data_IF_148194618648
#
_entry.id   IF_148194618648
#
_cell.length_a   1.000
_cell.length_b   1.000
_cell.length_c   1.000
_cell.angle_alpha   90.00
_cell.angle_beta   90.00
_cell.angle_gamma   90.00
#
_symmetry.space_group_name_H-M   'P 1'
#
loop_
_entity.id
_entity.type
_entity.pdbx_description
1 polymer ?
#
# COMPACT_ATOMS: atom_id res chain seq x y z
N UNK A 1 37.27 -74.99 39.44
CA UNK A 1 36.81 -74.58 38.07
C UNK A 1 35.95 -73.52 38.27
N UNK A 2 36.33 -72.21 38.61
CA UNK A 2 35.17 -70.93 38.60
C UNK A 2 34.61 -71.07 37.80
N UNK A 3 33.82 -70.30 38.03
CA UNK A 3 32.78 -69.46 37.09
C UNK A 3 32.55 -67.88 37.16
N UNK A 4 33.20 -67.17 36.20
CA UNK A 4 32.59 -65.57 37.12
C UNK A 4 31.65 -64.91 36.27
N UNK A 5 30.61 -64.24 36.94
CA UNK A 5 29.19 -63.91 36.52
C UNK A 5 29.72 -62.74 35.24
N UNK A 6 29.10 -62.41 34.21
CA UNK A 6 28.67 -61.47 33.06
C UNK A 6 28.02 -59.64 33.68
N UNK A 7 28.67 -58.94 33.45
CA UNK A 7 28.19 -57.92 33.85
C UNK A 7 27.24 -57.35 32.47
N UNK A 8 25.81 -57.22 33.11
CA UNK A 8 24.63 -56.55 32.28
C UNK A 8 25.64 -54.95 32.47
N UNK A 9 25.73 -54.44 31.30
CA UNK A 9 25.10 -52.77 30.88
C UNK A 9 24.38 -52.41 30.57
N UNK A 10 23.35 -51.89 31.26
CA UNK A 10 22.39 -51.00 31.20
C UNK A 10 22.75 -49.95 30.34
N UNK A 11 22.13 -49.61 29.59
CA UNK A 11 21.73 -48.50 28.14
C UNK A 11 20.77 -47.42 28.39
N UNK A 12 20.90 -46.56 29.15
CA UNK A 12 19.76 -45.48 28.91
C UNK A 12 19.48 -44.72 28.15
N UNK A 13 17.91 -45.18 27.50
CA UNK A 13 17.74 -44.65 26.39
C UNK A 13 17.24 -42.92 27.07
N UNK A 14 18.02 -42.09 26.95
CA UNK A 14 17.10 -40.56 26.98
C UNK A 14 16.25 -40.15 26.22
N UNK A 15 14.71 -40.56 26.73
CA UNK A 15 13.64 -39.64 25.80
C UNK A 15 13.77 -38.43 25.54
N UNK A 16 14.39 -37.56 24.92
CA UNK A 16 14.61 -36.05 24.89
C UNK A 16 12.72 -35.69 24.01
N UNK A 17 12.13 -35.21 25.24
CA UNK A 17 10.94 -34.74 25.00
C UNK A 17 11.19 -33.19 24.34
N UNK A 18 10.80 -33.18 22.87
CA UNK A 18 10.70 -32.09 22.15
C UNK A 18 9.40 -31.60 22.37
N UNK A 19 9.69 -30.37 23.49
CA UNK A 19 8.63 -29.03 24.03
C UNK A 19 8.58 -28.48 22.51
N UNK A 20 6.95 -29.21 21.87
CA UNK A 20 6.47 -28.53 20.92
C UNK A 20 6.04 -26.78 21.74
N UNK A 21 6.83 -25.57 21.09
CA UNK A 21 6.04 -24.59 22.04
C UNK A 21 5.17 -23.86 20.88
N UNK A 22 3.79 -24.54 21.88
CA UNK A 22 2.33 -23.97 21.08
C UNK A 22 2.30 -22.38 20.97
N UNK A 23 2.59 -22.33 19.21
CA UNK A 23 2.12 -20.66 19.71
C UNK A 23 1.36 -20.47 19.90
N UNK A 24 0.97 -19.81 21.44
CA UNK A 24 -0.41 -18.92 22.34
C UNK A 24 -0.69 -18.05 21.27
N UNK A 25 -1.92 -18.47 21.02
CA UNK A 25 -3.14 -17.75 19.89
C UNK A 25 -3.32 -16.71 21.44
N UNK A 26 -2.76 -15.39 21.27
CA UNK A 26 -2.89 -13.97 21.66
C UNK A 26 -4.53 -14.04 21.64
N UNK A 27 -5.22 -13.64 22.91
CA UNK A 27 -6.60 -13.52 23.06
C UNK A 27 -6.45 -11.75 22.40
N UNK A 28 -7.25 -11.81 21.47
CA UNK A 28 -7.70 -10.60 20.57
C UNK A 28 -7.88 -9.75 21.51
N UNK A 29 -8.48 -9.80 22.32
CA UNK A 29 -8.90 -8.52 23.05
C UNK A 29 -7.76 -7.90 23.51
N UNK A 30 -6.38 -8.55 23.92
CA UNK A 30 -4.92 -7.92 24.10
C UNK A 30 -4.25 -7.04 23.29
N UNK A 31 -4.36 -7.48 22.29
CA UNK A 31 -3.69 -6.83 20.65
C UNK A 31 -4.21 -5.61 20.49
N UNK A 32 -3.87 -4.23 20.70
CA UNK A 32 -4.47 -3.20 19.95
C UNK A 32 -4.34 -3.23 18.47
N UNK A 33 -3.12 -3.89 17.39
CA UNK A 33 -2.85 -3.90 16.65
C UNK A 33 -4.28 -4.86 15.72
N UNK A 34 -4.64 -5.83 16.14
CA UNK A 34 -5.54 -7.09 15.71
C UNK A 34 -6.89 -6.01 15.85
N UNK A 35 -6.88 -5.54 17.29
CA UNK A 35 -8.47 -4.88 17.26
C UNK A 35 -8.75 -3.76 16.35
N UNK A 36 -7.92 -2.85 16.10
CA UNK A 36 -7.60 -2.02 14.77
C UNK A 36 -7.77 -2.29 13.28
N UNK A 37 -6.93 -3.16 13.04
CA UNK A 37 -7.36 -3.85 11.77
C UNK A 37 -9.00 -4.73 11.28
N UNK A 38 -9.07 -5.08 12.29
CA UNK A 38 -10.50 -5.76 12.70
C UNK A 38 -11.73 -5.15 11.99
N UNK A 39 -11.49 -4.22 12.85
CA UNK A 39 -12.52 -3.18 13.10
C UNK A 39 -12.33 -2.30 11.54
N UNK A 40 -11.33 -1.75 11.22
CA UNK A 40 -10.82 -0.76 9.70
C UNK A 40 -11.73 -1.72 9.06
N UNK A 41 -11.06 -3.22 8.47
CA UNK A 41 -11.11 -3.60 7.60
C UNK A 41 -13.16 -4.58 7.37
N UNK A 42 -13.54 -5.14 8.37
CA UNK A 42 -14.82 -5.01 8.80
C UNK A 42 -15.56 -3.88 8.06
N UNK A 43 -15.27 -2.58 9.06
CA UNK A 43 -15.99 -1.31 8.59
C UNK A 43 -16.15 -1.27 6.89
N UNK A 44 -15.23 -1.06 6.67
CA UNK A 44 -14.64 -0.66 4.75
C UNK A 44 -15.09 -2.18 4.31
N UNK A 45 -15.27 -2.81 4.52
CA UNK A 45 -16.00 -4.09 3.65
C UNK A 45 -17.64 -4.26 3.87
N UNK A 46 -17.84 -3.85 4.92
CA UNK A 46 -19.30 -3.75 5.04
C UNK A 46 -20.11 -2.16 4.43
N UNK A 47 -19.04 -1.41 3.74
CA UNK A 47 -19.04 0.01 4.01
C UNK A 47 -19.12 -0.15 2.04
N UNK A 48 -18.35 -1.11 1.10
CA UNK A 48 -18.22 -1.01 -0.04
C UNK A 48 -18.84 -2.04 -0.79
N UNK A 49 -19.23 -3.20 0.67
CA UNK A 49 -19.73 -4.60 0.09
C UNK A 49 -18.48 -5.61 -0.86
N UNK A 50 -17.29 -5.09 -0.89
CA UNK A 50 -16.42 -6.25 -1.36
C UNK A 50 -16.50 -7.65 -0.62
N UNK A 51 -16.07 -8.29 -1.07
CA UNK A 51 -16.79 -9.82 -1.07
C UNK A 51 -15.38 -10.30 0.76
N UNK A 52 -14.46 -9.85 0.31
CA UNK A 52 -13.09 -10.35 1.32
C UNK A 52 -12.10 -9.12 0.94
N UNK A 53 -11.33 -9.35 2.21
CA UNK A 53 -10.00 -8.56 2.35
C UNK A 53 -9.10 -9.94 3.19
N UNK A 54 -7.50 -9.78 2.77
CA UNK A 54 -6.45 -10.36 3.24
C UNK A 54 -5.50 -9.45 3.51
N UNK A 55 -5.22 -9.47 5.04
CA UNK A 55 -4.62 -8.15 5.56
C UNK A 55 -3.20 -8.64 6.33
N UNK A 56 -2.20 -8.11 5.53
CA UNK A 56 -0.72 -8.32 6.82
C UNK A 56 -0.36 -6.73 7.12
N UNK A 57 0.29 -7.26 8.09
CA UNK A 57 0.97 -5.87 8.70
C UNK A 57 2.08 -6.37 9.32
N UNK A 58 3.44 -5.53 8.99
CA UNK A 58 4.82 -5.53 9.44
C UNK A 58 4.89 -4.65 10.49
N UNK A 59 5.31 -4.95 11.64
CA UNK A 59 5.79 -4.15 12.45
C UNK A 59 7.49 -3.93 12.75
N UNK A 60 8.08 -3.25 13.12
CA UNK A 60 9.34 -4.03 13.74
C UNK A 60 10.33 -4.87 12.95
N UNK A 61 10.49 -4.63 11.08
CA UNK A 61 10.52 -5.47 10.24
C UNK A 61 10.07 -6.91 10.36
N UNK A 62 8.91 -7.26 11.07
CA UNK A 62 8.46 -8.45 11.11
C UNK A 62 7.05 -8.23 10.81
N UNK A 63 6.37 -9.75 10.47
CA UNK A 63 5.10 -9.76 10.52
C UNK A 63 4.13 -10.06 11.63
N UNK A 64 3.52 -8.42 12.07
CA UNK A 64 3.07 -8.35 13.42
C UNK A 64 1.21 -9.09 13.01
N UNK A 65 0.83 -9.06 12.56
CA UNK A 65 -0.17 -9.66 11.90
C UNK A 65 -1.05 -10.29 10.88
N UNK A 66 -1.90 -11.30 10.41
CA UNK A 66 -1.84 -11.39 9.67
C UNK A 66 -3.22 -12.26 9.60
N UNK A 67 -4.46 -11.65 8.93
CA UNK A 67 -6.11 -12.45 8.85
C UNK A 67 -7.06 -12.26 7.56
N UNK A 68 -7.59 -13.09 7.47
CA UNK A 68 -8.55 -12.48 5.86
C UNK A 68 -10.14 -12.20 6.90
N UNK A 69 -10.88 -11.66 6.05
CA UNK A 69 -12.25 -11.08 6.51
C UNK A 69 -13.59 -11.83 5.39
N UNK A 70 -14.49 -11.53 5.11
CA UNK A 70 -15.13 -12.08 4.75
C UNK A 70 -15.21 -13.67 3.95
N UNK A 71 -15.70 -13.24 2.60
CA UNK A 71 -15.69 -14.50 1.89
C UNK A 71 -15.20 -14.46 0.30
N UNK A 72 -14.29 -15.60 0.53
CA UNK A 72 -13.09 -16.00 -0.61
C UNK A 72 -14.26 -16.09 -2.08
N UNK A 73 -15.38 -16.78 -1.67
CA UNK A 73 -16.34 -17.04 -2.82
C UNK A 73 -18.15 -17.13 -2.06
N UNK A 74 -18.63 -16.38 -2.95
CA UNK A 74 -19.97 -16.14 -2.32
C UNK A 74 -21.00 -17.86 -2.97
N UNK A 75 -20.79 -18.07 -3.65
CA UNK A 75 -22.14 -18.77 -3.96
C UNK A 75 -21.39 -20.06 -4.55
N UNK A 76 -21.43 -21.33 -3.99
CA UNK A 76 -21.40 -21.60 -2.42
C UNK A 76 -20.58 -21.01 -2.00
N UNK A 77 -20.80 -20.03 -0.16
CA UNK A 77 -20.36 -19.03 0.07
C UNK A 77 -19.07 -20.19 0.81
N UNK A 78 -17.82 -19.60 0.78
CA UNK A 78 -16.40 -20.33 1.26
C UNK A 78 -15.95 -19.01 2.30
N UNK A 79 -15.75 -19.06 3.45
CA UNK A 79 -14.93 -17.72 3.89
C UNK A 79 -13.43 -18.14 3.26
N UNK A 80 -12.79 -16.35 3.45
CA UNK A 80 -11.16 -16.19 3.23
C UNK A 80 -11.00 -16.42 4.53
N UNK A 81 -9.72 -17.25 3.88
CA UNK A 81 -8.56 -17.38 4.98
C UNK A 81 -7.12 -16.84 4.53
N UNK A 82 -6.03 -16.83 5.64
CA UNK A 82 -4.86 -15.65 5.44
C UNK A 82 -3.65 -16.54 4.57
N UNK A 83 -4.29 -17.90 4.39
CA UNK A 83 -3.66 -18.80 3.32
C UNK A 83 -3.92 -19.30 1.49
N UNK A 84 -5.11 -18.02 1.47
CA UNK A 84 -5.46 -18.12 -0.25
C UNK A 84 -4.63 -16.75 -0.76
N UNK A 85 -4.75 -16.87 -1.71
CA UNK A 85 -3.81 -16.31 -2.48
C UNK A 85 -5.12 -15.65 -3.32
N UNK A 86 -4.70 -14.16 -3.42
CA UNK A 86 -5.42 -13.75 -4.55
C UNK A 86 -4.22 -12.80 -5.26
N UNK A 87 -4.50 -12.78 -6.78
CA UNK A 87 -3.84 -11.85 -7.53
C UNK A 87 -3.66 -9.95 -6.88
N UNK A 88 -2.15 -9.97 -7.28
CA UNK A 88 -1.84 -8.36 -7.02
C UNK A 88 -1.32 -7.68 -7.59
N UNK A 89 -1.94 -7.91 -9.35
CA UNK A 89 -1.89 -7.18 -10.28
C UNK A 89 -0.74 -6.46 -10.30
N UNK A 90 -0.52 -4.55 -10.44
CA UNK A 90 0.67 -4.14 -10.86
C UNK A 90 1.55 -4.29 -9.75
N UNK A 91 1.18 -4.64 -8.66
CA UNK A 91 2.48 -4.50 -7.65
C UNK A 91 3.52 -5.37 -7.96
N UNK A 92 2.80 -6.60 -9.01
CA UNK A 92 3.98 -7.38 -9.69
C UNK A 92 5.34 -6.72 -10.30
N UNK A 93 5.30 -5.29 -10.55
CA UNK A 93 6.06 -4.03 -11.30
C UNK A 93 7.56 -4.34 -10.74
N UNK A 94 7.00 -3.67 -8.93
CA UNK A 94 8.00 -4.15 -7.66
C UNK A 94 9.29 -5.24 -8.57
N UNK A 95 8.58 -6.32 -8.35
CA UNK A 95 9.34 -7.51 -8.79
C UNK A 95 10.41 -7.44 -10.45
N UNK A 96 9.67 -7.06 -11.02
CA UNK A 96 10.18 -6.99 -12.53
C UNK A 96 11.12 -5.72 -12.41
N UNK A 97 10.62 -4.50 -11.89
CA UNK A 97 11.96 -3.96 -11.43
C UNK A 97 13.15 -4.39 -10.75
N UNK A 98 13.23 -5.57 -9.86
CA UNK A 98 14.01 -6.09 -8.80
C UNK A 98 14.63 -6.98 -9.45
N UNK A 99 13.66 -7.37 -10.46
CA UNK A 99 14.71 -8.46 -11.86
C UNK A 99 15.69 -7.80 -12.48
N UNK A 100 15.16 -6.17 -13.32
CA UNK A 100 16.41 -5.91 -13.84
C UNK A 100 17.40 -5.56 -13.10
N UNK A 101 17.56 -5.18 -11.86
CA UNK A 101 18.17 -4.54 -11.13
C UNK A 101 19.01 -5.41 -10.69
N UNK A 102 18.66 -6.94 -10.32
CA UNK A 102 19.57 -8.01 -10.24
C UNK A 102 20.70 -8.24 -11.28
N UNK A 103 20.09 -7.94 -12.44
CA UNK A 103 21.11 -8.03 -13.87
C UNK A 103 21.76 -7.06 -13.58
N UNK A 104 21.19 -5.82 -13.46
CA UNK A 104 22.27 -4.83 -13.27
C UNK A 104 23.65 -4.72 -12.49
N UNK A 105 23.46 -5.46 -10.92
CA UNK A 105 24.26 -6.03 -9.95
C UNK A 105 25.28 -6.98 -10.65
N UNK A 106 24.86 -7.44 -11.43
CA UNK A 106 25.76 -8.30 -12.62
C UNK A 106 26.03 -8.20 -12.98
N UNK A 107 26.12 -6.68 -13.64
CA UNK A 107 26.63 -6.14 -15.09
C UNK A 107 26.23 -6.62 -16.37
N UNK A 108 25.19 -7.31 -16.38
CA UNK A 108 25.02 -7.56 -17.48
C UNK A 108 23.89 -6.56 -18.34
N UNK A 109 23.17 -5.54 -17.59
CA UNK A 109 22.62 -4.81 -18.24
C UNK A 109 23.11 -3.26 -17.67
N UNK A 110 22.30 -2.25 -17.83
CA UNK A 110 22.82 -0.62 -17.39
C UNK A 110 21.20 -0.23 -17.42
N UNK A 111 20.73 0.53 -16.36
CA UNK A 111 19.62 1.33 -16.36
C UNK A 111 19.14 2.03 -17.44
N UNK A 112 20.56 2.75 -17.63
CA UNK A 112 20.65 3.85 -18.92
C UNK A 112 20.95 3.16 -20.29
N UNK A 113 21.13 2.11 -20.54
CA UNK A 113 21.25 0.87 -21.64
C UNK A 113 19.95 1.32 -22.61
N UNK A 114 20.45 1.66 -23.58
CA UNK A 114 18.53 2.17 -24.92
C UNK A 114 17.79 0.40 -25.02
N UNK A 115 16.65 0.30 -24.64
CA UNK A 115 16.06 -0.50 -24.89
C UNK A 115 16.54 -1.57 -26.10
N UNK A 116 16.49 -1.02 -27.47
CA UNK A 116 16.97 -1.56 -28.29
C UNK A 116 18.26 -2.51 -28.69
N UNK A 117 18.76 -2.40 -27.10
CA UNK A 117 20.31 -3.07 -27.43
C UNK A 117 19.75 -4.88 -26.90
N UNK A 118 18.70 -4.42 -26.44
CA UNK A 118 17.92 -6.25 -26.06
C UNK A 118 16.99 -6.45 -26.61
N UNK A 119 16.07 -5.20 -27.29
CA UNK A 119 14.73 -5.66 -27.84
C UNK A 119 14.81 -5.02 -28.96
N UNK A 120 15.39 -5.23 -30.21
CA UNK A 120 15.17 -4.39 -31.60
C UNK A 120 13.90 -4.16 -32.23
N UNK A 121 13.87 -3.21 -32.95
CA UNK A 121 12.56 -2.62 -33.73
C UNK A 121 11.52 -2.00 -33.41
N UNK A 122 11.76 -1.67 -32.19
CA UNK A 122 10.78 -1.00 -31.25
C UNK A 122 11.01 0.59 -31.55
N UNK A 123 9.84 1.13 -31.55
CA UNK A 123 10.08 2.70 -31.74
C UNK A 123 10.68 3.41 -30.98
N UNK A 124 12.01 4.58 -31.29
CA UNK A 124 12.56 4.84 -30.82
C UNK A 124 13.26 4.30 -29.60
N UNK A 125 13.44 2.87 -29.59
CA UNK A 125 14.24 2.38 -29.18
C UNK A 125 15.48 2.55 -28.90
N UNK A 126 16.15 3.32 -29.27
CA UNK A 126 17.33 3.70 -29.13
C UNK A 126 18.00 4.92 -28.27
N UNK A 127 16.47 5.70 -28.06
CA UNK A 127 16.49 7.08 -27.03
C UNK A 127 15.84 6.54 -25.86
N UNK A 128 14.71 5.47 -25.52
CA UNK A 128 14.50 4.90 -24.56
C UNK A 128 15.34 4.31 -23.79
N UNK A 129 15.02 4.57 -22.50
CA UNK A 129 15.87 3.77 -21.66
C UNK A 129 15.68 2.71 -20.94
N UNK A 130 16.11 1.27 -19.96
CA UNK A 130 15.48 0.74 -18.96
C UNK A 130 15.04 1.43 -18.19
N UNK A 131 15.50 2.38 -17.65
CA UNK A 131 14.82 3.43 -16.49
C UNK A 131 13.59 4.39 -17.02
N UNK A 132 14.03 4.53 -18.23
CA UNK A 132 12.68 5.59 -18.83
C UNK A 132 11.31 4.76 -18.80
N UNK A 133 11.59 3.34 -18.95
CA UNK A 133 10.54 2.04 -18.77
C UNK A 133 10.21 1.47 -17.71
N UNK A 134 10.92 1.72 -17.02
CA UNK A 134 10.66 1.43 -15.05
C UNK A 134 9.86 2.60 -14.49
N UNK A 135 9.92 3.79 -15.03
CA UNK A 135 9.25 5.21 -14.18
C UNK A 135 8.15 5.36 -14.93
N UNK A 136 7.85 4.53 -15.68
CA UNK A 136 6.47 5.37 -16.32
C UNK A 136 6.93 6.66 -17.47
N UNK A 137 8.29 7.25 -17.33
CA UNK A 137 8.82 8.36 -18.70
C UNK A 137 8.95 7.95 -19.98
N UNK A 138 8.60 6.42 -21.04
CA UNK A 138 8.95 6.36 -21.83
C UNK A 138 8.43 6.48 -22.99
N UNK A 139 7.56 7.09 -22.86
CA UNK A 139 6.19 7.59 -23.88
C UNK A 139 5.15 6.14 -24.58
N UNK A 140 5.36 5.28 -24.66
CA UNK A 140 5.29 3.94 -25.34
C UNK A 140 3.73 4.00 -24.83
N UNK A 141 2.86 3.76 -25.64
CA UNK A 141 1.57 3.74 -25.33
C UNK A 141 0.91 2.42 -24.04
N UNK A 142 0.24 2.79 -23.08
CA UNK A 142 -0.30 1.96 -23.24
C UNK A 142 -1.87 0.83 -23.67
N UNK A 143 -0.90 -0.38 -23.35
CA UNK A 143 -2.05 -1.26 -23.97
C UNK A 143 -3.44 -2.18 -22.93
N UNK A 144 -3.24 -1.81 -21.97
CA UNK A 144 -4.28 -1.37 -21.31
C UNK A 144 -5.07 -0.61 -20.37
N UNK A 145 -5.27 0.32 -21.37
CA UNK A 145 -5.95 2.00 -20.35
C UNK A 145 -7.04 1.60 -19.38
N UNK A 146 -8.11 0.92 -20.13
CA UNK A 146 -9.40 1.04 -19.28
C UNK A 146 -9.28 0.03 -17.86
N UNK A 147 -10.43 0.35 -17.22
CA UNK A 147 -10.98 -1.01 -16.09
C UNK A 147 -11.42 -1.56 -16.39
N UNK A 148 -11.70 -2.31 -17.05
CA UNK A 148 -12.32 -3.92 -17.60
C UNK A 148 -11.48 -4.79 -19.04
N UNK A 149 -11.76 -5.60 -18.79
CA UNK A 149 -11.28 -6.93 -19.49
C UNK A 149 -12.43 -6.77 -21.26
N UNK A 150 -11.76 -5.74 -22.35
CA UNK A 150 -12.34 -5.91 -23.44
C UNK A 150 -12.54 -7.63 -24.16
N UNK A 151 -13.34 -7.88 -25.25
CA UNK A 151 -13.58 -9.78 -25.83
C UNK A 151 -12.14 -9.72 -26.42
N UNK A 152 -11.41 -8.86 -27.11
CA UNK A 152 -9.72 -9.22 -26.97
C UNK A 152 -9.27 -9.62 -26.13
N UNK A 153 -8.82 -9.35 -25.40
CA UNK A 153 -8.33 -9.95 -23.99
C UNK A 153 -8.91 -11.13 -23.38
N UNK A 154 -9.36 -11.42 -23.65
CA UNK A 154 -10.28 -12.90 -23.29
C UNK A 154 -9.51 -14.12 -24.06
N UNK A 155 -8.68 -14.00 -24.60
CA UNK A 155 -8.16 -14.88 -25.87
C UNK A 155 -6.59 -14.20 -25.62
N UNK A 156 -6.11 -15.52 -25.50
CA UNK A 156 -4.22 -15.07 -25.50
C UNK A 156 -3.88 -14.60 -26.40
N UNK A 157 -2.48 -13.77 -25.81
CA UNK A 157 -1.48 -13.11 -26.32
C UNK A 157 -0.17 -13.40 -26.02
N UNK A 158 0.52 -13.39 -26.75
CA UNK A 158 2.30 -13.38 -26.30
C UNK A 158 2.68 -12.12 -26.03
N UNK A 159 3.77 -11.54 -25.01
CA UNK A 159 4.49 -10.63 -25.11
C UNK A 159 4.67 -10.06 -25.85
N UNK A 160 5.82 -10.97 -27.04
CA UNK A 160 6.15 -10.22 -28.30
C UNK A 160 4.93 -9.33 -29.24
N UNK A 161 3.42 -10.29 -29.09
CA UNK A 161 2.17 -9.35 -29.67
C UNK A 161 1.94 -8.37 -29.28
N UNK A 162 2.03 -8.41 -27.49
CA UNK A 162 2.06 -6.89 -26.88
C UNK A 162 2.99 -5.94 -27.44
N UNK A 163 3.91 -5.79 -27.92
CA UNK A 163 5.02 -5.35 -28.41
C UNK A 163 4.91 -4.90 -29.80
N UNK A 164 4.29 -5.88 -30.79
CA UNK A 164 4.41 -5.73 -31.63
C UNK A 164 2.85 -4.51 -32.42
N UNK A 165 1.98 -4.80 -31.30
CA UNK A 165 0.73 -3.71 -31.58
C UNK A 165 0.86 -2.50 -30.78
N UNK A 166 1.89 -2.48 -29.62
CA UNK A 166 1.56 -1.14 -29.11
C UNK A 166 3.09 -0.42 -28.51
N UNK A 167 4.44 -0.81 -28.81
CA UNK A 167 5.60 -0.72 -28.85
C UNK A 167 5.64 -0.20 -30.00
N UNK A 168 5.47 -0.53 -30.93
CA UNK A 168 5.87 0.40 -32.16
C UNK A 168 4.51 1.17 -32.77
N UNK A 169 4.25 1.45 -32.10
CA UNK A 169 3.37 2.75 -32.44
C UNK A 169 3.96 4.17 -31.48
N UNK A 170 3.89 5.11 -32.42
CA UNK A 170 4.77 6.64 -32.12
C UNK A 170 4.28 6.88 -30.84
N UNK A 171 5.20 7.31 -30.36
CA UNK A 171 5.19 7.29 -28.44
C UNK A 171 4.05 8.64 -28.65
N UNK A 172 3.41 8.43 -26.98
CA UNK A 172 3.29 9.43 -26.58
C UNK A 172 3.76 10.96 -26.55
N UNK A 173 4.78 11.06 -26.23
CA UNK A 173 5.41 11.89 -26.18
C UNK A 173 6.81 11.59 -25.94
N UNK A 174 8.09 12.41 -26.18
CA UNK A 174 9.51 12.00 -26.13
C UNK A 174 10.09 11.56 -24.77
N UNK A 175 10.90 10.86 -24.85
CA UNK A 175 11.84 9.98 -23.50
C UNK A 175 12.08 10.98 -22.25
N UNK A 176 11.53 10.79 -21.39
CA UNK A 176 11.99 11.49 -20.21
C UNK A 176 11.16 13.08 -19.69
N UNK A 177 10.33 13.25 -20.64
CA UNK A 177 9.69 14.67 -20.79
C UNK A 177 8.57 14.74 -19.73
N UNK A 178 7.79 13.54 -19.74
CA UNK A 178 6.79 13.44 -19.28
C UNK A 178 6.52 12.15 -18.30
N UNK A 179 5.62 11.95 -17.26
CA UNK A 179 4.99 10.90 -16.78
C UNK A 179 3.30 10.40 -17.37
N UNK A 180 3.62 9.14 -18.02
CA UNK A 180 2.28 8.18 -18.04
C UNK A 180 2.49 6.74 -17.65
N UNK A 181 1.50 6.49 -17.10
CA UNK A 181 1.89 5.06 -16.66
C UNK A 181 0.90 4.26 -17.66
N UNK A 182 2.29 3.32 -17.97
CA UNK A 182 1.92 2.16 -19.49
C UNK A 182 2.35 0.42 -18.83
N UNK A 183 1.62 0.30 -18.99
CA UNK A 183 1.71 -1.83 -18.83
C UNK A 183 2.67 -2.08 -19.95
N UNK A 184 2.11 -1.56 -21.17
CA UNK A 184 3.99 -1.83 -21.98
C UNK A 184 5.22 -1.60 -21.80
N UNK A 185 5.51 -0.82 -20.92
CA UNK A 185 6.84 -0.35 -20.66
C UNK A 185 7.03 -1.80 -19.59
N UNK A 186 6.33 -2.22 -18.44
CA UNK A 186 7.00 -3.52 -17.98
C UNK A 186 6.76 -5.14 -18.54
N UNK A 187 6.16 -4.66 -20.00
CA UNK A 187 6.36 -6.28 -21.27
C UNK A 187 7.63 -5.81 -21.40
N UNK A 188 7.99 -4.86 -21.76
CA UNK A 188 9.33 -4.94 -22.06
C UNK A 188 10.54 -5.04 -21.89
N UNK A 189 10.24 -4.57 -19.90
CA UNK A 189 11.13 -4.90 -19.20
C UNK A 189 11.15 -6.28 -18.32
N UNK A 190 10.17 -7.06 -18.71
CA UNK A 190 10.09 -8.67 -18.76
C UNK A 190 10.76 -9.47 -19.34
N UNK A 191 10.36 -8.79 -20.55
CA UNK A 191 11.69 -9.47 -22.00
C UNK A 191 12.60 -9.06 -21.88
N UNK A 192 13.39 -8.09 -21.50
CA UNK A 192 14.83 -7.82 -21.22
C UNK A 192 15.28 -8.59 -20.21
N UNK A 193 14.29 -9.15 -18.99
CA UNK A 193 14.71 -9.77 -18.44
C UNK A 193 15.48 -11.24 -18.52
N UNK A 194 14.03 -11.34 -19.40
CA UNK A 194 14.31 -12.73 -20.15
C UNK A 194 15.45 -13.08 -21.32
N UNK A 195 15.49 -11.98 -21.62
CA UNK A 195 16.56 -11.96 -23.02
C UNK A 195 18.00 -11.63 -22.83
N UNK A 196 18.40 -11.20 -21.25
CA UNK A 196 19.47 -11.17 -20.99
C UNK A 196 19.95 -12.24 -20.15
N UNK A 197 18.53 -12.51 -19.00
CA UNK A 197 19.48 -14.14 -18.50
C UNK A 197 19.16 -15.47 -19.05
N UNK A 198 18.50 -15.29 -20.00
CA UNK A 198 18.29 -16.94 -21.11
C UNK A 198 17.53 -17.89 -20.64
N UNK A 199 16.35 -17.47 -19.79
CA UNK A 199 15.77 -18.54 -18.67
C UNK A 199 14.24 -17.20 -18.81
N UNK A 200 13.45 -18.33 -18.89
CA UNK A 200 11.72 -17.71 -18.80
C UNK A 200 11.27 -16.31 -17.73
N UNK A 201 10.78 -15.38 -17.97
CA UNK A 201 10.69 -14.08 -17.05
C UNK A 201 10.25 -15.36 -15.77
N UNK A 202 9.11 -15.59 -15.54
CA UNK A 202 8.46 -16.08 -13.86
C UNK A 202 9.55 -17.05 -13.32
N UNK A 203 10.17 -18.21 -14.37
CA UNK A 203 11.58 -18.52 -13.80
C UNK A 203 12.54 -18.05 -12.93
N UNK A 204 12.91 -16.61 -14.05
CA UNK A 204 13.60 -15.89 -12.82
C UNK A 204 13.25 -14.90 -11.64
N UNK A 205 12.50 -14.87 -11.85
CA UNK A 205 11.61 -14.30 -10.11
C UNK A 205 11.36 -15.14 -9.35
N UNK A 206 10.88 -16.49 -9.97
CA UNK A 206 10.86 -17.33 -9.14
C UNK A 206 12.20 -17.82 -8.16
N UNK A 207 13.29 -18.38 -8.95
CA UNK A 207 14.51 -18.82 -8.34
C UNK A 207 15.31 -17.49 -7.98
N UNK A 208 15.62 -16.25 -8.70
CA UNK A 208 15.79 -15.44 -8.04
C UNK A 208 15.66 -14.02 -6.47
N UNK A 209 14.00 -14.27 -6.74
CA UNK A 209 13.46 -13.76 -5.61
C UNK A 209 12.61 -14.03 -4.72
N UNK A 210 11.57 -14.52 -5.79
CA UNK A 210 10.18 -15.49 -4.39
C UNK A 210 11.37 -16.77 -3.85
N UNK A 211 11.95 -17.64 -4.34
CA UNK A 211 12.58 -18.41 -3.77
C UNK A 211 13.64 -18.03 -2.25
N UNK A 212 14.49 -17.02 -2.29
CA UNK A 212 15.31 -16.69 -1.81
C UNK A 212 14.64 -16.14 -0.58
N UNK A 213 13.21 -15.04 -1.19
CA UNK A 213 12.65 -14.70 0.30
C UNK A 213 11.33 -15.36 0.89
N UNK A 214 11.46 -16.66 0.77
CA UNK A 214 10.74 -18.10 1.15
C UNK A 214 9.00 -17.48 0.73
N UNK A 215 8.63 -17.46 -0.40
CA UNK A 215 7.56 -16.42 -0.87
C UNK A 215 6.93 -17.69 -1.34
N UNK A 216 6.45 -18.93 -1.02
CA UNK A 216 6.04 -20.59 -1.34
C UNK A 216 4.82 -20.19 -2.21
N UNK A 217 3.81 -18.90 -1.62
CA UNK A 217 2.39 -19.58 -1.98
C UNK A 217 2.42 -18.76 -3.53
N UNK A 218 3.40 -17.83 -4.21
CA UNK A 218 3.63 -17.19 -4.95
C UNK A 218 3.12 -17.94 -6.49
N UNK A 219 2.48 -17.94 -7.14
CA UNK A 219 1.97 -18.14 -8.73
C UNK A 219 2.34 -17.10 -9.96
N UNK A 220 2.35 -18.16 -11.08
CA UNK A 220 2.00 -17.26 -12.40
C UNK A 220 1.01 -16.94 -12.29
N UNK A 221 0.23 -16.03 -12.25
CA UNK A 221 -1.45 -15.71 -12.30
C UNK A 221 -2.06 -15.79 -13.70
N UNK A 222 -0.97 -15.44 -14.53
CA UNK A 222 -1.16 -15.08 -15.81
C UNK A 222 -1.17 -15.94 -16.84
N UNK A 223 -0.17 -17.12 -16.37
CA UNK A 223 -0.14 -18.07 -17.38
C UNK A 223 -0.74 -18.90 -16.62
N UNK A 224 -1.48 -18.93 -15.32
CA UNK A 224 -2.42 -20.29 -14.96
C UNK A 224 -3.75 -20.34 -14.50
N UNK A 225 -4.30 -18.80 -14.99
CA UNK A 225 -5.30 -18.06 -14.62
C UNK A 225 -5.98 -18.14 -13.49
N UNK A 226 -7.59 -18.06 -13.31
CA UNK A 226 -8.24 -17.73 -12.13
C UNK A 226 -7.96 -19.54 -11.23
N UNK A 227 -8.23 -20.35 -11.76
CA UNK A 227 -7.88 -21.82 -10.89
C UNK A 227 -6.65 -21.52 -10.31
N UNK A 228 -5.62 -21.00 -10.50
CA UNK A 228 -4.38 -21.28 -10.18
C UNK A 228 -4.54 -20.63 -8.15
N UNK A 229 -5.60 -19.79 -8.05
CA UNK A 229 -6.00 -19.46 -6.91
C UNK A 229 -7.12 -19.81 -6.20
N UNK A 230 -7.73 -20.18 -5.12
CA UNK A 230 -8.83 -20.64 -4.36
C UNK A 230 -10.01 -19.40 -4.34
N UNK A 231 -9.61 -18.22 -4.60
CA UNK A 231 -10.11 -16.78 -3.95
C UNK A 231 -10.83 -16.66 -5.93
N UNK A 232 -12.36 -16.15 -5.53
CA UNK A 232 -13.10 -15.83 -6.86
C UNK A 232 -12.85 -14.65 -7.22
N UNK A 233 -12.37 -13.99 -7.72
CA UNK A 233 -12.61 -12.71 -8.16
C UNK A 233 -13.90 -12.11 -8.94
N UNK A 234 -14.47 -11.13 -8.42
CA UNK A 234 -15.73 -10.30 -8.41
C UNK A 234 -15.53 -8.82 -9.19
N UNK A 235 -16.38 -8.83 -9.94
CA UNK A 235 -17.24 -7.56 -10.67
C UNK A 235 -18.29 -6.93 -10.39
N UNK A 236 -18.52 -5.86 -10.37
CA UNK A 236 -19.75 -4.89 -10.48
C UNK A 236 -19.91 -3.94 -11.38
N UNK A 237 -21.43 -3.85 -12.24
CA UNK A 237 -21.81 -3.10 -12.99
C UNK A 237 -22.32 -1.80 -12.38
N UNK A 238 -21.82 -1.16 -11.97
CA UNK A 238 -22.64 0.36 -11.37
C UNK A 238 -23.06 -0.44 -9.98
N UNK A 239 -23.98 -0.15 -9.56
CA UNK A 239 -24.88 -0.71 -8.45
C UNK A 239 -25.00 -1.77 -8.09
N UNK A 240 -25.08 -2.79 -8.90
CA UNK A 240 -25.54 -3.54 -9.55
C UNK A 240 -25.04 -5.12 -8.68
N UNK A 241 -25.86 -6.70 -8.66
CA UNK A 241 -24.88 -7.60 -7.85
C UNK A 241 -23.45 -7.74 -8.41
N UNK A 242 -23.20 -8.65 -7.65
CA UNK A 242 -21.67 -8.86 -7.79
C UNK A 242 -21.60 -10.04 -8.47
N UNK A 243 -21.10 -9.75 -9.63
CA UNK A 243 -20.55 -11.58 -10.60
C UNK A 243 -19.47 -12.12 -10.61
N UNK A 244 -19.00 -13.18 -10.73
CA UNK A 244 -17.76 -13.62 -10.95
C UNK A 244 -16.65 -12.52 -12.41
N UNK A 245 -15.57 -12.32 -11.78
CA UNK A 245 -14.85 -11.22 -13.15
C UNK A 245 -14.52 -12.42 -14.62
N UNK A 246 -14.29 -11.59 -15.42
CA UNK A 246 -14.30 -12.05 -16.60
C UNK A 246 -12.80 -12.12 -16.73
N UNK A 247 -12.23 -12.99 -16.98
CA UNK A 247 -10.76 -13.42 -16.52
C UNK A 247 -9.77 -12.86 -18.41
N UNK A 248 -8.91 -12.71 -17.97
CA UNK A 248 -7.75 -12.59 -19.05
C UNK A 248 -7.73 -13.54 -19.74
N UNK A 249 -7.42 -14.06 -20.97
CA UNK A 249 -6.51 -14.66 -21.67
C UNK A 249 -4.96 -14.83 -21.31
N UNK A 250 -4.41 -15.54 -21.17
CA UNK A 250 -2.69 -16.02 -20.79
C UNK A 250 -2.24 -14.62 -21.27
N UNK A 251 -1.23 -14.26 -20.90
CA UNK A 251 -0.05 -13.55 -21.50
C UNK A 251 -0.23 -12.05 -21.23
N UNK A 252 -1.19 -11.41 -21.17
CA UNK A 252 -1.76 -9.66 -21.38
C UNK A 252 -1.33 -9.21 -19.71
N UNK A 253 -0.35 -9.86 -18.83
CA UNK A 253 -0.17 -9.24 -17.58
C UNK A 253 1.34 -9.81 -17.40
N UNK A 254 2.34 -10.43 -18.57
CA UNK A 254 3.67 -10.75 -18.27
C UNK A 254 4.20 -9.89 -17.16
N UNK A 255 5.24 -8.97 -17.26
CA UNK A 255 6.15 -8.90 -16.85
C UNK A 255 5.57 -7.62 -15.80
N UNK A 256 4.06 -6.85 -16.35
CA UNK A 256 3.39 -5.95 -15.31
C UNK A 256 2.22 -6.21 -14.50
N UNK A 257 2.13 -7.53 -14.22
CA UNK A 257 1.29 -7.98 -13.65
C UNK A 257 0.57 -9.70 -13.16
N UNK A 258 1.58 -10.16 -13.07
CA UNK A 258 1.42 -11.60 -13.56
C UNK A 258 1.23 -12.38 -12.05
N UNK A 259 1.31 -12.12 -10.87
CA UNK A 259 1.64 -12.86 -9.67
C UNK A 259 0.53 -12.94 -8.67
N UNK A 260 -0.09 -13.79 -8.58
CA UNK A 260 -0.91 -14.03 -7.13
C UNK A 260 -0.16 -15.20 -6.11
N UNK A 261 -0.51 -14.46 -4.88
CA UNK A 261 0.20 -14.92 -3.66
C UNK A 261 -0.87 -14.36 -1.96
N UNK A 262 -0.36 -14.87 -1.20
CA UNK A 262 -0.89 -14.46 -0.19
C UNK A 262 -0.74 -13.01 0.50
N UNK A 263 -1.18 -12.54 1.42
CA UNK A 263 -0.93 -11.18 1.84
C UNK A 263 0.53 -11.36 3.10
N UNK A 264 0.48 -12.62 3.61
CA UNK A 264 1.92 -12.84 4.30
C UNK A 264 3.14 -12.77 3.36
N UNK A 265 2.63 -13.60 2.16
CA UNK A 265 4.15 -13.63 1.22
C UNK A 265 4.39 -12.35 0.42
N UNK A 266 3.61 -11.54 0.58
CA UNK A 266 3.95 -10.06 -0.20
C UNK A 266 4.46 -9.21 0.95
N UNK A 267 4.07 -9.33 2.14
CA UNK A 267 4.44 -8.58 3.93
C UNK A 267 6.31 -9.65 3.53
N UNK A 268 6.29 -10.51 3.14
CA UNK A 268 7.38 -10.84 2.80
C UNK A 268 9.00 -9.54 2.10
N UNK A 269 8.34 -9.81 0.88
CA UNK A 269 8.83 -8.48 0.08
C UNK A 269 9.16 -7.16 0.78
N UNK A 270 7.90 -7.05 1.37
CA UNK A 270 8.01 -5.48 2.02
C UNK A 270 8.98 -5.13 2.67
N UNK A 271 9.69 -6.63 3.91
CA UNK A 271 10.03 -7.21 4.89
C UNK A 271 11.62 -6.81 4.26
N UNK A 272 11.64 -7.56 3.42
CA UNK A 272 13.11 -7.25 2.30
C UNK A 272 13.03 -5.86 1.72
N UNK A 273 12.30 -5.09 1.39
CA UNK A 273 12.53 -3.69 1.45
C UNK A 273 12.96 -2.65 2.48
N UNK A 274 12.53 -3.21 3.43
CA UNK A 274 12.69 -2.66 4.78
C UNK A 274 14.32 -2.75 5.47
N UNK A 275 14.66 -4.06 5.18
CA UNK A 275 16.21 -4.77 5.69
C UNK A 275 16.97 -4.85 4.72
N UNK A 276 16.90 -4.47 3.73
CA UNK A 276 17.37 -4.39 2.03
C UNK A 276 18.07 -5.70 2.03
N UNK A 277 17.31 -6.92 2.53
CA UNK A 277 18.14 -8.33 2.40
C UNK A 277 18.11 -8.96 0.99
N UNK A 278 17.53 -8.24 -0.16
CA UNK A 278 17.74 -9.12 -1.44
C UNK A 278 18.66 -8.46 -2.49
N UNK A 279 18.29 -6.80 -2.88
CA UNK A 279 18.91 -6.45 -3.49
C UNK A 279 20.27 -5.58 -2.79
N UNK A 280 21.68 -4.78 -3.43
CA UNK A 280 22.39 -4.14 -2.89
C UNK A 280 22.24 -3.44 -2.69
N UNK A 281 22.22 -2.18 -1.12
CA UNK A 281 22.02 -0.79 -1.00
C UNK A 281 21.86 -0.10 -1.85
N UNK A 282 22.45 0.17 -3.16
CA UNK A 282 22.55 0.99 -4.37
C UNK A 282 21.11 0.93 -4.72
N UNK A 283 21.03 -0.31 -5.57
CA UNK A 283 19.76 -1.00 -6.25
C UNK A 283 18.45 -0.40 -5.27
N UNK A 284 18.06 -0.32 -3.52
CA UNK A 284 17.34 -0.36 -3.31
C UNK A 284 17.48 1.41 -3.06
N UNK A 285 17.87 2.24 -3.20
CA UNK A 285 17.75 3.69 -3.56
C UNK A 285 17.53 3.67 -4.91
N UNK A 286 17.96 3.40 -5.38
CA UNK A 286 17.72 3.15 -7.05
C UNK A 286 15.75 3.39 -7.86
N UNK A 287 15.44 2.38 -6.97
CA UNK A 287 14.16 1.92 -6.72
C UNK A 287 13.07 2.81 -6.16
N UNK A 288 13.52 3.10 -4.64
CA UNK A 288 12.94 3.97 -4.01
C UNK A 288 13.10 5.32 -4.20
N UNK A 289 14.03 6.30 -4.93
CA UNK A 289 14.06 7.28 -5.60
C UNK A 289 13.47 7.67 -6.39
N UNK A 290 12.75 9.12 -6.80
CA UNK A 290 11.68 9.46 -7.47
C UNK A 290 12.35 9.80 -8.76
N UNK A 291 12.20 9.69 -9.93
CA UNK A 291 13.21 9.66 -11.54
C UNK A 291 12.35 11.00 -11.65
N UNK A 292 13.06 11.90 -11.84
CA UNK A 292 12.72 13.29 -12.53
C UNK A 292 12.79 13.38 -13.68
N UNK A 293 11.78 14.15 -14.42
CA UNK A 293 11.82 14.74 -15.57
C UNK A 293 12.74 15.45 -16.37
N UNK A 294 13.04 15.62 -17.46
CA UNK A 294 13.97 15.97 -18.34
C UNK A 294 14.19 17.84 -17.79
N UNK A 295 12.61 18.39 -17.26
CA UNK A 295 12.68 19.54 -16.89
C UNK A 295 12.95 19.93 -15.41
N UNK A 296 13.21 18.49 -14.77
CA UNK A 296 13.71 18.67 -12.83
C UNK A 296 12.21 18.52 -12.19
N UNK A 297 10.90 18.40 -12.87
CA UNK A 297 9.98 17.93 -12.57
C UNK A 297 9.75 16.39 -11.63
N UNK A 298 9.44 16.39 -10.54
CA UNK A 298 9.48 14.91 -9.58
C UNK A 298 8.10 14.34 -10.45
N UNK A 299 8.57 12.88 -10.31
CA UNK A 299 7.11 12.48 -11.19
C UNK A 299 6.53 11.95 -9.71
N UNK A 300 7.27 11.35 -8.63
CA UNK A 300 6.12 10.99 -7.51
C UNK A 300 6.22 9.10 -7.93
N UNK A 301 7.11 9.09 -8.86
CA UNK A 301 7.59 7.76 -8.63
C UNK A 301 8.86 6.90 -9.38
N UNK A 302 9.68 6.39 -8.48
CA UNK A 302 10.74 5.27 -8.53
C UNK A 302 10.72 4.37 -9.69
N UNK A 303 11.22 3.08 -9.38
CA UNK A 303 11.88 2.30 -10.11
C UNK A 303 10.10 0.83 -9.82
N UNK A 304 9.40 1.18 -10.48
CA UNK A 304 8.37 -0.04 -10.14
C UNK A 304 7.09 0.50 -8.87
N UNK A 305 7.88 1.25 -8.30
CA UNK A 305 6.88 1.64 -6.98
C UNK A 305 7.16 3.10 -6.98
N UNK A 306 5.43 4.05 -6.20
CA UNK A 306 5.59 5.03 -6.11
C UNK A 306 6.01 5.66 -4.89
N UNK A 307 6.48 6.68 -4.68
CA UNK A 307 7.22 7.05 -3.82
C UNK A 307 6.91 8.52 -3.30
N UNK A 308 6.37 8.30 -2.16
CA UNK A 308 5.96 9.59 -1.59
C UNK A 308 5.58 9.42 0.48
N UNK A 309 4.40 10.37 0.84
CA UNK A 309 4.76 10.34 2.23
C UNK A 309 3.30 9.97 2.20
N UNK A 310 3.42 9.17 3.74
CA UNK A 310 1.91 9.23 4.67
C UNK A 310 2.23 9.69 5.49
N UNK A 311 1.23 10.12 6.09
CA UNK A 311 1.10 10.91 7.57
C UNK A 311 2.40 11.31 8.36
N UNK A 312 2.91 11.80 7.16
CA UNK A 312 5.02 12.49 7.23
C UNK A 312 5.93 11.89 7.61
N UNK A 313 5.33 10.18 7.35
CA UNK A 313 6.57 9.05 7.03
C UNK A 313 6.91 9.02 5.56
N UNK A 314 7.97 8.87 5.58
CA UNK A 314 8.05 8.15 4.27
C UNK A 314 7.79 6.85 3.78
N UNK A 315 7.25 6.89 2.87
CA UNK A 315 6.28 5.93 2.48
C UNK A 315 6.17 5.66 0.61
N UNK A 316 6.46 3.94 0.24
CA UNK A 316 6.68 3.16 -0.56
C UNK A 316 5.65 2.67 -0.85
N UNK A 317 5.10 2.84 -2.21
CA UNK A 317 3.70 2.28 -2.17
C UNK A 317 3.26 1.28 -3.63
N UNK A 318 2.67 0.38 -3.82
CA UNK A 318 1.84 0.71 -5.38
C UNK A 318 0.45 -0.26 -4.62
N UNK A 319 -0.29 0.34 -5.65
CA UNK A 319 -1.81 -0.60 -6.03
C UNK A 319 -1.89 -1.38 -6.97
N UNK A 320 -2.89 -2.41 -6.83
CA UNK A 320 -2.47 -3.51 -8.11
C UNK A 320 -4.05 -3.58 -8.39
N UNK A 321 -4.45 -3.73 -9.55
CA UNK A 321 -5.51 -3.94 -10.56
C UNK A 321 -5.45 -5.28 -11.26
N UNK A 322 -6.57 -6.18 -11.29
CA UNK A 322 -6.07 -7.13 -12.26
C UNK A 322 -7.99 -7.82 -12.06
N UNK A 323 -8.14 -7.51 -13.38
CA UNK A 323 -9.95 -8.52 -13.47
C UNK A 323 -10.53 -9.33 -11.97
N UNK A 324 -11.48 -8.97 -11.39
CA UNK A 324 -11.85 -9.42 -10.24
C UNK A 324 -11.26 -9.55 -9.15
N UNK A 325 -9.57 -8.41 -8.79
CA UNK A 325 -8.64 -8.41 -7.34
C UNK A 325 -8.50 -6.96 -7.77
N UNK A 326 -8.17 -6.24 -6.78
CA UNK A 326 -7.90 -4.63 -6.07
C UNK A 326 -6.62 -5.33 -4.86
N UNK A 327 -5.16 -4.62 -5.07
CA UNK A 327 -4.45 -4.50 -3.86
C UNK A 327 -4.07 -3.60 -3.60
N UNK A 328 -3.03 -3.47 -2.36
CA UNK A 328 -2.06 -2.31 -2.27
C UNK A 328 -1.09 -3.04 -1.20
N UNK A 329 0.31 -2.71 -1.04
CA UNK A 329 1.08 -2.48 -0.20
C UNK A 329 1.66 -1.21 -0.32
N UNK A 330 1.96 -0.81 1.08
CA UNK A 330 2.48 0.27 1.37
C UNK A 330 3.27 0.31 2.55
N UNK A 331 4.75 0.34 2.54
CA UNK A 331 6.07 0.20 3.25
C UNK A 331 6.58 1.46 3.62
N UNK A 332 6.94 1.84 5.17
CA UNK A 332 7.56 2.81 5.65
C UNK A 332 8.82 2.45 6.31
N UNK A 333 10.14 2.01 4.96
CA UNK A 333 11.37 2.02 5.53
C UNK A 333 12.17 2.40 6.74
N UNK A 334 11.68 3.67 7.04
CA UNK A 334 12.31 4.25 8.10
C UNK A 334 11.82 3.63 9.32
N UNK A 335 10.64 3.31 9.85
CA UNK A 335 9.86 2.93 10.52
C UNK A 335 9.68 1.60 10.17
N UNK A 336 10.39 0.67 9.72
CA UNK A 336 10.12 -0.97 10.15
C UNK A 336 8.90 -1.23 9.90
N UNK A 337 7.85 -0.70 9.31
CA UNK A 337 6.77 -1.16 8.96
C UNK A 337 6.29 -1.09 7.39
N UNK A 338 5.11 -2.16 7.57
CA UNK A 338 4.45 -2.51 6.32
C UNK A 338 3.03 -2.45 5.94
N UNK A 339 2.20 -2.43 5.07
CA UNK A 339 1.02 -2.43 5.45
C UNK A 339 0.30 -3.29 4.06
N UNK A 340 -0.15 -4.53 4.02
CA UNK A 340 -0.49 -5.20 3.05
C UNK A 340 -1.89 -5.46 2.89
N UNK A 341 -2.86 -5.05 1.93
CA UNK A 341 -4.13 -5.80 1.72
C UNK A 341 -4.58 -5.91 0.43
N UNK A 342 -4.91 -7.16 -0.11
CA UNK A 342 -5.19 -7.82 -0.93
C UNK A 342 -7.04 -7.94 -0.82
N UNK A 343 -7.52 -7.68 -1.62
CA UNK A 343 -9.30 -8.14 -1.82
C UNK A 343 -9.55 -8.86 -3.62
N UNK A 344 -11.18 -9.01 -2.97
CA UNK A 344 -11.29 -10.45 -4.47
C UNK A 344 -12.44 -9.55 -5.30
N UNK A 345 -12.38 -8.15 -5.43
CA UNK A 345 -12.99 -7.17 -6.29
C UNK A 345 -12.44 -6.36 -7.05
N UNK A 346 -12.48 -5.86 -8.64
CA UNK A 346 -11.98 -4.81 -9.17
C UNK A 346 -13.03 -3.61 -8.76
N UNK A 347 -12.30 -2.50 -9.51
CA UNK A 347 -12.86 -1.71 -9.65
C UNK A 347 -13.43 -0.82 -8.40
N UNK A 348 -12.88 -1.17 -7.40
CA UNK A 348 -13.15 -1.01 -6.24
C UNK A 348 -12.17 -0.73 -5.01
N UNK A 349 -12.66 0.67 -3.98
CA UNK A 349 -11.31 1.36 -3.36
C UNK A 349 -11.06 0.61 -2.33
N UNK A 350 -12.03 -0.25 -1.82
CA UNK A 350 -11.69 -0.98 -0.67
C UNK A 350 -10.14 -1.71 -0.02
N UNK A 351 -9.16 -1.74 -0.76
CA UNK A 351 -8.05 -2.30 -0.42
C UNK A 351 -7.07 -0.57 -0.29
N UNK A 352 -7.00 0.04 -1.14
CA UNK A 352 -6.42 1.61 -0.54
C UNK A 352 -6.97 1.85 0.76
N UNK A 353 -8.37 2.09 1.10
CA UNK A 353 -9.14 2.59 1.81
C UNK A 353 -8.86 1.53 2.86
N UNK A 354 -8.62 0.65 3.17
CA UNK A 354 -7.85 -0.77 4.18
C UNK A 354 -6.66 -0.19 4.42
N UNK A 355 -6.23 -0.42 3.60
CA UNK A 355 -4.35 -0.01 3.79
C UNK A 355 -4.36 1.38 4.58
N UNK A 356 -4.82 2.29 3.78
CA UNK A 356 -4.35 3.79 4.27
C UNK A 356 -4.46 3.63 5.48
N UNK A 357 -6.04 3.08 5.87
CA UNK A 357 -6.66 3.54 7.61
C UNK A 357 -5.46 3.08 8.51
N UNK A 358 -4.87 0.97 7.97
CA UNK A 358 -4.38 0.66 9.11
C UNK A 358 -2.94 1.46 9.27
N UNK A 359 -2.82 1.91 7.71
CA UNK A 359 -1.16 2.25 7.66
C UNK A 359 -1.23 4.14 8.68
N UNK A 360 -2.19 5.10 8.84
CA UNK A 360 -2.18 6.07 9.65
C UNK A 360 -2.76 5.70 11.18
N UNK A 361 -2.98 4.55 11.75
CA UNK A 361 -3.00 4.15 12.52
C UNK A 361 -1.64 3.61 13.19
N UNK A 362 -0.75 3.10 12.72
CA UNK A 362 0.16 2.38 13.17
C UNK A 362 1.29 3.98 13.78
N UNK A 363 1.14 4.59 12.95
CA UNK A 363 2.04 5.23 13.84
C UNK A 363 1.20 6.71 14.67
N UNK A 364 1.47 6.46 15.63
CA UNK A 364 0.16 7.70 16.72
C UNK A 364 1.18 9.20 15.97
N UNK A 365 -0.09 9.42 15.32
CA UNK A 365 0.05 10.86 14.34
C UNK A 365 0.47 12.18 15.77
N UNK A 366 0.26 12.36 16.39
CA UNK A 366 0.06 13.37 17.74
C UNK A 366 1.66 13.38 18.15
N UNK A 367 2.80 13.77 17.79
CA UNK A 367 4.09 14.38 18.49
C UNK A 367 3.59 14.99 19.61
N UNK A 368 4.25 15.15 20.79
CA UNK A 368 3.47 15.82 22.52
C UNK A 368 3.19 17.26 22.14
N UNK A 369 3.98 17.98 21.13
CA UNK A 369 3.56 19.31 20.86
C UNK A 369 2.01 19.35 20.57
N UNK A 370 1.75 18.47 18.92
CA UNK A 370 0.51 18.57 18.11
C UNK A 370 -0.63 17.89 19.62
N UNK A 371 -0.50 16.71 20.55
CA UNK A 371 -1.45 16.61 21.32
C UNK A 371 -1.23 17.85 22.46
N UNK A 372 -0.46 18.35 22.72
CA UNK A 372 -0.49 19.65 23.86
C UNK A 372 -1.28 20.98 23.13
N UNK A 373 -1.25 21.04 21.73
CA UNK A 373 -2.29 22.34 20.83
C UNK A 373 -3.64 21.62 20.62
N UNK A 374 -3.78 20.26 20.16
CA UNK A 374 -5.04 19.81 20.31
C UNK A 374 -5.80 19.85 21.78
N UNK A 375 -4.86 19.39 22.81
CA UNK A 375 -5.51 19.63 24.18
C UNK A 375 -5.69 21.18 24.30
N UNK A 376 -4.83 22.31 23.92
CA UNK A 376 -5.56 23.23 24.44
C UNK A 376 -6.42 23.99 23.65
N UNK A 377 -6.89 23.67 22.30
CA UNK A 377 -7.65 23.68 21.46
C UNK A 377 -8.96 23.26 22.08
N UNK A 378 -9.11 22.14 22.47
CA UNK A 378 -10.30 21.71 23.37
C UNK A 378 -10.48 21.93 24.43
N UNK A 379 -9.39 22.53 25.51
CA UNK A 379 -9.70 23.36 26.89
C UNK A 379 -10.45 24.98 26.19
N UNK A 380 -9.95 25.58 24.96
CA UNK A 380 -10.41 26.50 24.37
C UNK A 380 -12.16 26.55 24.37
N UNK A 381 -12.59 25.28 23.71
CA UNK A 381 -14.03 24.67 22.92
C UNK A 381 -14.69 24.76 24.33
N UNK A 382 -14.16 23.64 25.16
CA UNK A 382 -14.64 23.34 26.46
C UNK A 382 -15.09 24.96 27.85
N UNK A 383 -14.22 25.77 28.00
CA UNK A 383 -14.32 27.18 27.77
C UNK A 383 -15.60 27.85 27.38
N UNK A 384 -15.47 27.31 25.77
CA UNK A 384 -17.02 28.63 25.03
C UNK A 384 -18.43 28.05 25.24
N UNK A 385 -18.15 26.48 25.53
CA UNK A 385 -19.31 25.89 25.97
C UNK A 385 -20.01 26.70 27.45
N UNK A 386 -19.07 26.58 28.29
CA UNK A 386 -19.43 27.63 29.42
C UNK A 386 -19.47 29.41 29.33
N UNK A 387 -19.10 29.84 28.48
CA UNK A 387 -19.20 30.84 28.03
C UNK A 387 -18.05 31.94 28.49
N UNK A 388 -16.80 31.32 28.79
CA UNK A 388 -15.41 31.49 29.29
C UNK A 388 -14.34 31.21 28.11
N UNK A 389 -13.34 32.23 28.29
CA UNK A 389 -11.79 32.17 27.66
C UNK A 389 -10.95 32.80 28.52
N UNK A 390 -9.48 31.63 28.20
CA UNK A 390 -8.68 32.27 28.47
C UNK A 390 -7.95 33.06 27.92
N UNK A 391 -8.04 34.94 27.95
CA UNK A 391 -7.70 35.59 27.02
C UNK A 391 -6.29 35.76 26.92
N UNK A 392 -5.50 35.28 27.91
CA UNK A 392 -4.19 35.32 27.95
C UNK A 392 -3.77 34.14 26.66
N UNK A 393 -3.97 33.33 26.11
CA UNK A 393 -3.74 32.48 25.11
C UNK A 393 -4.28 33.35 23.51
N UNK A 394 -4.10 34.51 23.28
CA UNK A 394 -5.15 34.96 22.28
C UNK A 394 -4.13 36.49 22.44
N UNK A 395 -4.11 36.96 20.93
CA UNK A 395 -3.75 38.23 20.53
C UNK A 395 -4.86 39.18 20.77
N UNK A 396 -4.35 40.28 20.70
CA UNK A 396 -5.30 41.21 21.23
C UNK A 396 -6.44 41.58 20.34
N UNK A 397 -6.52 41.31 19.11
CA UNK A 397 -7.41 41.51 18.12
C UNK A 397 -8.27 40.04 18.67
N UNK A 398 -7.48 38.98 18.49
CA UNK A 398 -8.57 37.91 18.57
C UNK A 398 -8.61 37.81 20.05
N UNK A 399 -8.42 38.63 20.87
CA UNK A 399 -9.50 38.95 22.23
C UNK A 399 -10.22 39.60 22.32
N UNK A 400 -10.32 40.84 21.62
CA UNK A 400 -11.53 41.37 21.52
C UNK A 400 -12.37 41.23 20.78
N UNK A 401 -12.47 39.69 19.88
CA UNK A 401 -13.52 39.20 18.74
C UNK A 401 -14.10 38.69 19.38
N UNK A 402 -13.76 37.67 21.13
CA UNK A 402 -14.49 37.46 22.71
C UNK A 402 -15.21 38.55 23.48
N UNK A 403 -16.48 39.26 22.79
CA UNK A 403 -16.85 40.02 23.79
C UNK A 403 -18.05 39.18 24.41
N UNK A 404 -18.72 40.34 25.28
CA UNK A 404 -19.79 39.40 26.08
C UNK A 404 -20.74 38.79 25.42
N UNK A 405 -21.39 39.48 24.35
CA UNK A 405 -22.22 39.09 23.32
C UNK A 405 -21.98 37.55 22.75
N UNK A 406 -20.36 37.65 21.88
CA UNK A 406 -19.88 36.48 21.34
C UNK A 406 -19.82 34.95 22.59
N UNK A 407 -19.43 35.24 23.51
CA UNK A 407 -19.65 34.14 24.66
C UNK A 407 -20.49 34.44 25.24
N UNK A 408 -21.46 34.79 25.17
CA UNK A 408 -22.96 34.39 24.94
C UNK A 408 -23.34 33.40 23.98
N UNK A 409 -23.21 33.56 22.93
CA UNK A 409 -23.97 32.88 22.03
C UNK A 409 -22.93 31.71 21.22
N UNK A 410 -21.92 31.46 22.11
CA UNK A 410 -21.03 30.34 22.07
C UNK A 410 -21.64 29.65 23.13
N UNK A 411 -22.17 30.06 24.38
CA UNK A 411 -22.29 29.09 25.39
C UNK A 411 -24.04 28.87 25.18
N UNK A 412 -24.40 29.42 24.54
CA UNK A 412 -26.11 29.03 24.43
C UNK A 412 -26.26 28.20 23.04
N UNK A 413 -24.91 28.07 22.03
CA UNK A 413 -25.12 27.21 21.12
C UNK A 413 -24.57 26.09 20.92
N UNK A 414 -23.05 26.32 21.88
CA UNK A 414 -22.40 24.70 22.11
C UNK A 414 -22.46 24.04 23.41
N UNK A 415 -23.25 24.54 24.79
CA UNK A 415 -23.80 24.15 25.65
C UNK A 415 -24.79 22.84 26.10
N UNK A 416 -25.59 23.26 24.55
CA UNK A 416 -26.64 22.97 24.16
C UNK A 416 -26.28 21.56 23.86
N UNK A 417 -24.93 20.76 23.20
CA UNK A 417 -24.63 19.87 22.50
C UNK A 417 -24.14 18.60 23.40
N UNK A 418 -23.40 19.29 24.33
CA UNK A 418 -23.38 18.19 25.31
C UNK A 418 -21.90 17.61 25.04
N UNK A 419 -20.69 16.50 25.93
CA UNK A 419 -19.71 16.86 25.91
C UNK A 419 -19.71 16.03 24.18
N UNK A 420 -18.43 16.60 23.50
CA UNK A 420 -18.33 15.92 22.42
C UNK A 420 -17.70 14.58 22.17
N UNK A 421 -17.49 13.79 21.42
CA UNK A 421 -17.18 12.10 21.64
C UNK A 421 -15.72 12.04 21.27
N UNK A 422 -15.83 13.26 20.26
CA UNK A 422 -14.17 13.21 19.82
C UNK A 422 -13.68 14.48 19.63
N UNK A 423 -12.34 15.09 19.85
CA UNK A 423 -11.70 16.14 19.27
C UNK A 423 -10.47 15.69 17.93
N UNK A 424 -10.55 15.95 17.08
CA UNK A 424 -9.14 15.44 16.55
C UNK A 424 -8.66 16.35 15.36
N UNK A 425 -7.38 16.59 15.29
CA UNK A 425 -6.78 17.60 14.29
C UNK A 425 -6.79 16.80 12.73
N UNK A 426 -7.45 17.49 11.78
CA UNK A 426 -7.64 17.17 10.41
C UNK A 426 -6.95 17.75 9.48
N UNK A 427 -6.00 18.76 9.80
CA UNK A 427 -5.19 19.38 8.97
C UNK A 427 -4.32 20.53 9.39
N UNK A 428 -3.16 20.76 8.75
CA UNK A 428 -2.31 21.71 9.15
C UNK A 428 -2.09 22.30 8.08
N UNK A 429 -1.64 23.80 8.32
CA UNK A 429 -0.99 24.55 6.92
C UNK A 429 -0.07 26.08 7.10
N UNK A 430 0.38 26.31 6.06
CA UNK A 430 0.93 27.58 6.98
C UNK A 430 0.08 29.12 5.87
N UNK A 431 -0.24 29.97 6.88
CA UNK A 431 -1.18 30.92 6.39
C UNK A 431 -0.36 32.89 6.97
N UNK A 432 0.19 33.23 5.59
CA UNK A 432 0.40 34.54 6.56
C UNK A 432 1.47 35.02 7.44
N UNK A 433 2.54 34.06 7.40
CA UNK A 433 3.08 33.41 8.22
C UNK A 433 3.06 32.87 9.98
N UNK A 434 2.18 32.68 9.74
CA UNK A 434 0.92 31.68 10.73
C UNK A 434 0.79 30.38 10.49
N UNK A 435 0.30 29.64 11.55
CA UNK A 435 0.41 27.96 11.13
C UNK A 435 -1.02 28.19 11.47
N UNK A 436 -2.25 27.98 10.53
CA UNK A 436 -3.61 27.34 10.58
C UNK A 436 -3.68 25.69 10.96
N UNK A 437 -4.30 25.86 11.99
CA UNK A 437 -4.61 23.90 12.40
C UNK A 437 -6.56 23.66 12.22
N UNK A 438 -6.67 22.48 11.67
CA UNK A 438 -8.44 22.39 11.32
C UNK A 438 -8.63 21.26 12.54
N UNK A 439 -9.50 21.56 13.15
CA UNK A 439 -9.85 20.15 14.03
C UNK A 439 -11.45 19.73 13.76
N UNK A 440 -12.01 18.27 13.93
CA UNK A 440 -13.07 17.89 13.65
C UNK A 440 -13.62 17.73 15.01
N UNK A 441 -15.30 17.98 15.50
CA UNK A 441 -15.49 17.92 16.50
C UNK A 441 -16.62 17.28 16.38
N UNK A 442 -16.74 15.83 17.36
CA UNK A 442 -18.00 14.93 16.76
C UNK A 442 -18.59 14.83 18.24
N UNK A 443 -20.13 14.83 18.00
CA UNK A 443 -21.18 14.79 18.57
C UNK A 443 -22.19 13.64 17.99
N UNK A 444 -23.23 13.17 19.00
CA UNK A 444 -23.70 11.96 18.64
C UNK A 444 -24.90 12.16 17.15
N UNK A 445 -25.09 13.81 17.45
CA UNK A 445 -26.07 13.70 15.99
C UNK A 445 -25.69 14.85 15.10
N UNK A 446 -24.00 15.58 15.44
CA UNK A 446 -23.54 16.37 14.36
C UNK A 446 -22.54 16.49 14.48
N UNK A 447 -21.45 16.76 13.69
CA UNK A 447 -20.13 17.36 13.93
C UNK A 447 -19.76 18.80 13.07
N UNK A 448 -18.69 19.41 14.24
CA UNK A 448 -17.77 20.66 13.69
C UNK A 448 -17.08 20.72 13.30
N UNK A 449 -16.63 22.05 12.40
CA UNK A 449 -15.06 21.96 12.24
C UNK A 449 -14.63 23.42 13.22
N UNK A 450 -13.44 23.51 14.14
CA UNK A 450 -12.67 24.13 14.38
C UNK A 450 -11.39 24.65 14.05
N UNK A 451 -11.64 25.28 13.84
CA UNK A 451 -9.90 25.69 13.05
C UNK A 451 -9.15 27.57 13.97
N UNK A 452 -7.58 27.16 13.94
CA UNK A 452 -6.96 28.23 14.62
C UNK A 452 -6.15 28.66 13.76
N UNK A 453 -5.64 29.99 13.96
CA UNK A 453 -4.45 30.16 13.43
C UNK A 453 -3.18 30.89 14.69
N UNK A 454 -2.41 30.05 14.49
CA UNK A 454 -1.15 30.79 15.66
C UNK A 454 -0.51 31.35 15.13
N UNK A 455 0.06 32.24 15.95
CA UNK A 455 1.49 33.08 15.45
C UNK A 455 2.75 32.55 16.09
N UNK A 456 3.55 33.07 15.24
CA UNK A 456 4.87 32.62 16.18
C UNK A 456 5.33 32.62 17.36
N UNK A 457 4.84 33.49 18.10
CA UNK A 457 4.76 33.61 19.45
C UNK A 457 4.05 32.17 20.42
N UNK A 458 3.27 31.75 19.98
CA UNK A 458 2.06 30.95 20.33
C UNK A 458 1.25 31.12 20.67
N UNK A 459 0.45 32.51 20.38
CA UNK A 459 -0.63 32.89 20.87
C UNK A 459 -1.68 32.93 19.63
N UNK A 460 -2.73 32.38 19.32
CA UNK A 460 -4.14 32.60 18.23
C UNK A 460 -4.51 33.68 18.28
N UNK A 461 -4.17 33.99 17.18
CA UNK A 461 -4.88 35.15 15.92
C UNK A 461 -5.88 34.89 15.87
N UNK A 462 -6.55 33.45 16.11
CA UNK A 462 -8.36 33.46 15.65
C UNK A 462 -8.52 31.55 16.15
N UNK A 463 -9.72 31.59 16.57
CA UNK A 463 -10.34 30.65 17.09
C UNK A 463 -12.08 30.80 16.23
N UNK A 464 -12.11 29.76 15.31
CA UNK A 464 -13.47 29.72 14.69
C UNK A 464 -14.08 28.76 14.91
N UNK A 465 -15.40 28.04 14.96
CA UNK A 465 -16.24 27.06 14.88
C UNK A 465 -17.28 27.53 13.90
N UNK A 466 -17.77 26.34 13.26
CA UNK A 466 -18.39 26.08 12.34
C UNK A 466 -19.01 24.45 12.03
N UNK A 467 -20.77 24.49 11.36
CA UNK A 467 -21.06 23.15 11.22
C UNK A 467 -20.08 22.48 10.34
N UNK A 468 -19.77 21.21 10.46
CA UNK A 468 -19.46 20.34 8.65
C UNK A 468 -20.54 20.37 8.17
N UNK A 469 -20.49 20.64 6.83
CA UNK A 469 -21.72 20.98 5.93
C UNK A 469 -21.77 19.22 5.32
#
# INVERSE_FOLDING_TARGET
MRIRPASAIAVLLGVATVSSAALAQSDPSRNPLATRVDSVSSAVLAATGVPSASVAVVMHGRLAYAHAYGASRLDPRVDATADMRYAIGSISKQFTAAAVLLLQQEGKLSLDDPVSKYIPGLTQGNEVTIRELLSHTSGYQDFWPQDYVPPTMEKPISPQGILDHWAKQPLDFAPGTRWQYSNTNFEIAGLIVQTVSGVPFFQFIRTRILDPLHMTSAVDFDAKGPTSVRTIGYLRYGLGPLRPAISTGAGWMFGAGELAMTASDLAKWDIAMIDESLLAPASYRAMETTVLLKDGVSTGYGLGVEVGQLSGHRAISHSGEVSGFTAENIVFPDDSAAVVVLTNQDAASASGAIAQQIARGLFPTEDAETQSRTARARTIFEGLEHGTVDRSLFTSDADAYFSAQALHDFQSSLGALGAPMSFTQIGESKRGGMIERSYRVTFPHRALRVWTYEMPDGKLEQYQVAPVG
#
